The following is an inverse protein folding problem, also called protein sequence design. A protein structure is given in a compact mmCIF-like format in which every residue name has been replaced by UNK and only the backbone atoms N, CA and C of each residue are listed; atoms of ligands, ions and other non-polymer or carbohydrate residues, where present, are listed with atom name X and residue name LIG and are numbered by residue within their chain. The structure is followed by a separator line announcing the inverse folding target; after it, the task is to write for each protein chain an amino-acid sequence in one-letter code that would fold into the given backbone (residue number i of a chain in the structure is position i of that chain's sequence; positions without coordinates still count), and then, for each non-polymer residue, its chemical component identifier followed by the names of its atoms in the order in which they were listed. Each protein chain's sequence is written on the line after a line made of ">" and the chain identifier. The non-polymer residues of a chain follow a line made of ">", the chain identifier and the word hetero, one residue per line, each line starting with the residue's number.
data_IF_677095011228
#
_entry.id   IF_677095011228
#
_cell.length_a   1.000
_cell.length_b   1.000
_cell.length_c   1.000
_cell.angle_alpha   90.00
_cell.angle_beta   90.00
_cell.angle_gamma   90.00
#
_symmetry.space_group_name_H-M   'P 1'
#
loop_
_entity.id
_entity.type
_entity.pdbx_description
1 polymer ?
#
# COMPACT_ATOMS: atom_id res chain seq x y z
N UNK A 1 -12.09 -1.92 -17.82
CA UNK A 1 -11.23 -1.36 -17.21
C UNK A 1 -10.70 -0.53 -16.15
N UNK A 2 -10.34 -0.28 -15.22
CA UNK A 2 -10.38 0.99 -14.63
C UNK A 2 -9.33 2.12 -15.26
N UNK A 3 -9.45 3.35 -15.23
CA UNK A 3 -9.14 4.35 -15.66
C UNK A 3 -7.39 3.82 -15.00
N UNK A 4 -7.28 3.51 -13.96
CA UNK A 4 -6.00 3.88 -13.02
C UNK A 4 -5.02 2.48 -13.43
N UNK A 5 -5.88 1.39 -14.10
CA UNK A 5 -5.02 0.07 -14.67
C UNK A 5 -5.12 0.40 -16.33
N UNK A 6 -5.54 1.50 -16.71
CA UNK A 6 -5.06 1.83 -18.18
C UNK A 6 -3.62 2.47 -17.81
N UNK A 7 -3.91 3.81 -16.74
CA UNK A 7 -2.39 4.04 -16.36
C UNK A 7 -1.44 3.60 -16.33
N UNK A 8 -1.65 2.77 -15.31
CA UNK A 8 -0.28 1.75 -15.06
C UNK A 8 -0.09 1.09 -16.30
N UNK A 9 -0.69 0.72 -17.45
CA UNK A 9 -0.23 0.11 -18.49
C UNK A 9 0.75 0.97 -19.51
N UNK A 10 0.58 2.40 -19.20
CA UNK A 10 1.39 3.43 -19.82
C UNK A 10 2.33 3.85 -19.46
N UNK A 11 2.67 3.46 -18.15
CA UNK A 11 4.19 3.63 -17.21
C UNK A 11 4.86 2.24 -17.66
N UNK A 12 6.05 2.85 -18.29
CA UNK A 12 7.65 1.96 -18.27
C UNK A 12 7.34 0.93 -17.25
N UNK A 13 7.92 -0.52 -17.12
CA UNK A 13 7.69 -1.59 -16.62
C UNK A 13 8.10 -1.01 -14.75
N UNK A 14 9.68 -0.53 -15.04
CA UNK A 14 10.23 -0.20 -13.71
C UNK A 14 9.30 0.94 -13.14
N UNK A 15 8.54 1.64 -13.47
CA UNK A 15 7.53 2.24 -12.96
C UNK A 15 6.24 2.06 -12.36
N UNK A 16 5.99 1.07 -12.86
CA UNK A 16 4.48 0.76 -12.81
C UNK A 16 4.14 0.06 -11.19
N UNK A 17 5.45 -0.47 -10.63
CA UNK A 17 4.95 -1.04 -8.91
C UNK A 17 4.98 0.64 -7.76
N UNK A 18 6.05 1.07 -8.56
CA UNK A 18 6.06 2.66 -7.81
C UNK A 18 4.73 3.66 -7.79
N UNK A 19 4.19 3.76 -8.87
CA UNK A 19 2.73 3.81 -9.14
C UNK A 19 1.59 3.43 -8.48
N UNK A 20 1.57 2.30 -8.83
CA UNK A 20 0.93 1.47 -7.84
C UNK A 20 0.74 1.43 -6.47
N UNK A 21 1.79 1.56 -6.10
CA UNK A 21 1.79 1.46 -4.53
C UNK A 21 1.79 2.61 -4.00
N UNK A 22 2.06 3.66 -4.24
CA UNK A 22 1.86 5.34 -4.38
C UNK A 22 0.12 5.88 -4.20
N UNK A 23 -0.53 5.13 -5.48
CA UNK A 23 -1.87 5.06 -5.75
C UNK A 23 -2.39 4.14 -4.22
N UNK A 24 -2.08 3.56 -4.27
CA UNK A 24 -2.55 2.41 -2.48
C UNK A 24 -2.46 3.13 -1.14
N UNK A 25 -1.23 3.54 -1.06
CA UNK A 25 -1.14 4.37 0.09
C UNK A 25 -1.80 5.73 0.40
N UNK A 26 -1.74 5.86 -0.94
CA UNK A 26 -3.19 7.54 -0.94
C UNK A 26 -4.49 6.84 -0.39
N UNK A 27 -4.83 6.03 -0.86
CA UNK A 27 -6.15 5.41 -0.74
C UNK A 27 -6.03 5.34 0.52
N UNK A 28 -5.32 4.01 1.11
CA UNK A 28 -5.18 4.16 2.82
C UNK A 28 -5.31 5.15 3.51
N UNK A 29 -3.82 5.71 3.46
CA UNK A 29 -4.33 7.32 4.28
C UNK A 29 -5.29 8.25 3.78
N UNK A 30 -6.03 8.69 3.01
CA UNK A 30 -6.94 9.74 2.23
C UNK A 30 -8.39 8.78 2.41
N UNK A 31 -8.91 7.89 2.58
CA UNK A 31 -10.37 7.09 3.04
C UNK A 31 -10.22 6.03 3.60
N UNK A 32 -9.20 5.13 4.15
CA UNK A 32 -9.46 4.37 4.57
C UNK A 32 -9.31 4.73 6.14
N UNK A 33 -8.05 5.50 6.70
CA UNK A 33 -8.05 6.24 8.03
C UNK A 33 -8.45 7.02 8.41
N UNK A 34 -9.76 7.89 7.88
CA UNK A 34 -10.61 8.78 8.37
C UNK A 34 -11.69 7.65 8.80
N UNK A 35 -11.57 6.73 8.67
CA UNK A 35 -13.12 5.14 8.43
C UNK A 35 -12.49 5.14 9.81
N UNK A 36 -11.02 4.69 10.18
CA UNK A 36 -10.70 3.85 11.42
C UNK A 36 -10.93 4.91 12.41
N UNK A 37 -11.09 6.19 12.41
CA UNK A 37 -10.95 6.76 13.53
C UNK A 37 -12.51 6.95 13.80
N UNK A 38 -13.71 7.27 12.65
CA UNK A 38 -14.91 7.31 13.02
C UNK A 38 -15.69 5.99 13.85
N UNK A 39 -14.85 4.39 13.31
CA UNK A 39 -15.56 3.61 13.55
C UNK A 39 -14.76 3.02 15.00
N UNK A 40 -13.81 3.85 15.67
CA UNK A 40 -13.30 3.61 16.87
C UNK A 40 -14.27 4.20 17.88
N UNK A 41 -15.01 5.79 17.48
CA UNK A 41 -15.36 6.62 17.85
C UNK A 41 -17.25 5.81 18.29
N UNK A 42 -17.55 5.04 17.07
CA UNK A 42 -18.52 4.20 17.00
C UNK A 42 -18.17 3.15 17.95
N UNK A 43 -16.82 2.32 18.16
CA UNK A 43 -17.30 1.34 18.66
C UNK A 43 -17.13 2.03 20.41
N UNK A 44 -16.13 3.06 20.77
CA UNK A 44 -16.40 3.74 21.94
C UNK A 44 -17.66 4.12 22.61
N UNK A 45 -18.24 4.58 21.90
CA UNK A 45 -19.76 4.96 22.10
C UNK A 45 -20.32 3.21 22.87
N UNK A 46 -20.75 2.75 21.61
CA UNK A 46 -21.62 1.44 21.72
C UNK A 46 -21.26 0.87 22.99
N UNK A 47 -20.45 0.43 23.49
CA UNK A 47 -19.30 0.02 24.59
C UNK A 47 -20.09 0.56 25.71
N UNK A 48 -19.82 2.01 25.42
CA UNK A 48 -21.12 3.06 27.33
C UNK A 48 -22.50 2.75 26.79
N UNK A 49 -22.80 2.33 26.14
CA UNK A 49 -24.36 2.03 25.87
C UNK A 49 -24.62 0.56 26.39
N UNK A 50 -23.57 -0.03 25.64
CA UNK A 50 -23.54 -1.59 26.58
C UNK A 50 -23.98 -2.18 27.73
N UNK A 51 -22.86 -0.87 28.02
CA UNK A 51 -22.51 -0.47 30.14
C UNK A 51 -23.72 0.23 30.73
N UNK A 52 -23.87 0.59 30.30
CA UNK A 52 -25.76 1.64 30.71
C UNK A 52 -27.05 0.48 30.39
N UNK A 53 -26.56 -0.75 29.78
CA UNK A 53 -27.69 -1.45 29.36
C UNK A 53 -27.99 -2.80 30.35
N UNK A 54 -29.07 -2.44 31.01
CA UNK A 54 -29.48 -3.31 31.68
C UNK A 54 -29.25 -5.17 31.12
N UNK A 55 -29.05 -6.12 31.71
CA UNK A 55 -28.90 -7.29 31.08
C UNK A 55 -30.33 -7.82 29.95
N UNK A 56 -31.20 -7.58 30.54
CA UNK A 56 -33.07 -7.69 29.96
C UNK A 56 -33.50 -6.84 28.10
N UNK A 57 -32.45 -6.03 28.60
CA UNK A 57 -32.67 -4.74 27.61
C UNK A 57 -32.74 -5.43 26.11
N UNK A 58 -34.05 -5.30 25.83
CA UNK A 58 -34.51 -5.77 24.33
C UNK A 58 -33.64 -5.90 23.22
N UNK A 59 -32.86 -4.17 23.29
CA UNK A 59 -31.40 -4.04 22.00
C UNK A 59 -30.27 -4.41 22.56
N UNK A 60 -29.83 -5.18 23.99
CA UNK A 60 -28.44 -5.42 24.43
C UNK A 60 -28.09 -6.26 23.24
N UNK A 61 -28.49 -7.08 22.88
CA UNK A 61 -27.61 -8.15 21.84
C UNK A 61 -27.38 -7.34 20.40
N UNK A 62 -27.97 -6.79 19.95
CA UNK A 62 -27.82 -5.50 18.96
C UNK A 62 -26.76 -4.96 18.68
N UNK A 63 -26.72 -3.94 19.88
CA UNK A 63 -25.03 -3.08 20.48
C UNK A 63 -24.43 -3.97 20.70
N UNK A 64 -24.20 -5.40 21.25
CA UNK A 64 -23.01 -6.50 21.00
C UNK A 64 -22.62 -6.90 19.66
N UNK A 65 -23.43 -7.29 18.76
CA UNK A 65 -23.35 -7.05 17.37
C UNK A 65 -22.96 -6.04 17.25
N UNK A 66 -22.92 -5.00 16.94
CA UNK A 66 -22.10 -3.89 16.55
C UNK A 66 -20.96 -3.98 16.98
N UNK A 67 -20.78 -4.03 18.23
CA UNK A 67 -19.32 -4.15 18.81
C UNK A 67 -18.58 -4.82 17.95
N UNK A 68 -19.01 -6.23 18.01
CA UNK A 68 -18.17 -6.84 17.36
C UNK A 68 -17.96 -6.51 15.96
N UNK A 69 -19.03 -6.03 15.22
CA UNK A 69 -18.16 -5.62 14.21
C UNK A 69 -17.44 -3.95 13.88
N UNK A 70 -17.73 -3.59 14.58
CA UNK A 70 -16.71 -2.43 14.72
C UNK A 70 -15.50 -2.97 14.97
N UNK A 71 -15.27 -4.15 15.79
CA UNK A 71 -13.79 -4.75 16.31
C UNK A 71 -13.10 -5.15 15.00
N UNK A 72 -13.82 -5.99 14.35
CA UNK A 72 -13.58 -6.81 12.72
C UNK A 72 -12.92 -5.43 11.72
N UNK A 73 -14.20 -4.58 11.94
CA UNK A 73 -13.80 -3.22 10.99
C UNK A 73 -11.99 -2.88 11.51
N UNK A 74 -11.88 -2.64 12.37
CA UNK A 74 -10.41 -2.31 13.11
C UNK A 74 -9.51 -2.76 12.69
N UNK A 75 -9.47 -4.08 12.66
CA UNK A 75 -8.81 -5.58 12.45
C UNK A 75 -8.22 -5.54 11.44
N UNK A 76 -9.91 -5.67 10.27
CA UNK A 76 -9.23 -5.57 8.49
C UNK A 76 -8.61 -4.33 8.20
N UNK A 77 -8.80 -3.10 8.85
CA UNK A 77 -8.08 -1.92 8.67
C UNK A 77 -6.52 -1.77 8.95
N UNK A 78 -6.18 -2.27 10.22
CA UNK A 78 -5.05 -2.63 11.07
C UNK A 78 -4.18 -3.83 9.81
N UNK A 79 -5.20 -5.11 9.67
CA UNK A 79 -4.28 -5.49 8.67
C UNK A 79 -3.53 -5.37 7.32
N UNK A 80 -4.83 -4.39 6.85
CA UNK A 80 -4.52 -3.41 5.64
C UNK A 80 -3.69 -2.73 5.57
N UNK A 81 -3.07 -1.75 7.03
CA UNK A 81 -2.53 -0.68 7.01
C UNK A 81 -0.57 -1.40 7.12
N UNK A 82 -0.97 -2.34 7.49
CA UNK A 82 0.42 -3.70 8.14
C UNK A 82 0.84 -4.19 6.47
N UNK A 83 0.30 -4.73 5.71
CA UNK A 83 0.22 -4.83 4.21
C UNK A 83 0.73 -3.56 3.17
N UNK A 84 0.48 -2.79 3.15
CA UNK A 84 0.64 -2.04 2.95
C UNK A 84 1.98 -1.18 3.09
N UNK A 85 2.17 -0.98 4.30
CA UNK A 85 3.63 -0.90 4.65
C UNK A 85 4.86 -1.65 4.34
N UNK A 86 4.35 -3.14 4.80
CA UNK A 86 5.27 -4.15 4.62
C UNK A 86 5.76 -4.00 2.32
N UNK A 87 4.63 -3.60 1.53
CA UNK A 87 4.77 -3.40 0.23
C UNK A 87 5.47 -2.43 0.25
N UNK A 88 5.44 -1.13 0.63
CA UNK A 88 6.14 0.15 1.28
C UNK A 88 8.05 -0.25 0.82
N UNK A 89 8.38 -1.13 2.33
CA UNK A 89 9.56 -1.63 2.47
C UNK A 89 10.27 -2.40 1.06
N UNK A 90 9.27 -3.50 0.71
CA UNK A 90 10.20 -4.16 -0.46
C UNK A 90 10.43 -3.55 -1.52
N UNK A 91 9.49 -2.40 -1.58
CA UNK A 91 9.92 -1.38 -3.01
C UNK A 91 10.77 -0.64 -2.80
N UNK A 92 11.18 -0.23 -1.47
CA UNK A 92 12.11 0.51 -1.14
C UNK A 92 13.80 -0.58 -1.18
N UNK A 93 13.54 -1.70 -1.39
CA UNK A 93 14.56 -2.69 -1.28
C UNK A 93 14.54 -3.06 -2.67
N UNK A 94 13.65 -3.00 -3.67
CA UNK A 94 13.62 -3.10 -5.18
C UNK A 94 14.21 -1.91 -5.60
N UNK A 95 13.86 -0.64 -4.97
CA UNK A 95 14.50 0.34 -5.29
C UNK A 95 15.81 1.08 -5.43
N UNK A 96 16.45 0.51 -4.47
CA UNK A 96 17.93 0.22 -4.27
C UNK A 96 18.64 -0.69 -5.36
N UNK A 97 18.16 -1.71 -5.40
CA UNK A 97 18.58 -2.72 -6.39
C UNK A 97 18.63 -2.14 -7.83
N UNK A 98 17.43 -1.77 -8.41
CA UNK A 98 17.51 -1.06 -9.47
C UNK A 98 19.01 0.00 -9.57
N UNK A 99 18.73 1.11 -8.69
CA UNK A 99 19.54 2.30 -8.72
C UNK A 99 21.27 1.45 -9.06
N UNK A 100 21.57 0.12 -8.35
CA UNK A 100 22.38 -0.23 -8.19
C UNK A 100 22.75 -1.14 -9.45
N UNK A 101 21.53 -1.30 -10.09
CA UNK A 101 22.00 -2.18 -11.20
C UNK A 101 22.14 -1.16 -12.57
N UNK A 102 21.71 0.05 -12.58
CA UNK A 102 21.81 1.41 -13.73
C UNK A 102 23.24 2.11 -13.35
N UNK A 103 23.62 1.53 -12.26
CA UNK A 103 25.34 2.41 -12.14
C UNK A 103 26.74 1.72 -12.63
N UNK A 104 25.92 0.84 -13.41
CA UNK A 104 27.71 -0.35 -14.07
C UNK A 104 27.42 0.16 -15.53
N UNK A 105 26.46 0.56 -15.74
CA UNK A 105 27.01 1.21 -17.50
C UNK A 105 27.40 2.51 -18.09
N UNK A 106 28.76 2.60 -17.62
CA UNK A 106 29.11 4.03 -18.12
C UNK A 106 30.41 4.50 -18.01
N UNK A 107 31.56 4.40 -18.39
CA UNK A 107 32.57 4.64 -17.77
C UNK A 107 33.89 3.76 -18.41
N UNK A 108 34.48 4.23 -19.64
CA UNK A 108 35.95 3.64 -19.85
C UNK A 108 36.22 3.76 -21.40
N UNK A 109 36.65 5.03 -21.92
CA UNK A 109 37.32 5.45 -22.91
C UNK A 109 38.77 4.50 -23.64
N UNK A 110 38.44 4.89 -25.01
CA UNK A 110 39.44 4.86 -25.95
C UNK A 110 40.79 3.81 -26.03
N UNK A 111 40.95 2.86 -26.77
CA UNK A 111 41.75 2.16 -27.34
C UNK A 111 42.11 1.85 -29.22
N UNK A 112 42.77 3.20 -29.41
CA UNK A 112 43.34 3.08 -30.23
C UNK A 112 44.38 2.29 -30.81
N UNK A 113 43.77 1.97 -32.31
CA UNK A 113 45.34 0.74 -32.74
C UNK A 113 44.87 0.41 -34.17
N UNK A 114 44.98 0.77 -35.27
CA UNK A 114 44.58 0.23 -36.28
C UNK A 114 45.56 -1.19 -37.21
N UNK A 115 44.85 -1.51 -38.03
CA UNK A 115 45.49 -1.96 -39.14
C UNK A 115 44.90 -2.36 -40.58
N UNK A 116 44.98 -1.69 -41.31
CA UNK A 116 44.80 -2.31 -42.92
C UNK A 116 45.19 -3.90 -43.13
N UNK A 117 44.62 -4.85 -43.41
CA UNK A 117 45.54 -5.70 -44.31
C UNK A 117 44.72 -5.83 -45.23
N UNK A 118 45.29 -6.17 -47.06
CA UNK A 118 44.69 -6.09 -47.68
C UNK A 118 44.29 -7.22 -48.01
N UNK A 119 43.23 -7.85 -49.47
CA UNK A 119 43.02 -8.25 -50.08
C UNK A 119 42.92 -7.82 -52.03
N UNK A 120 43.97 -8.44 -52.25
CA UNK A 120 43.60 -8.42 -53.54
C UNK A 120 43.42 -9.59 -54.20
#
# INVERSE_FOLDING_TARGET
>A
MSNFTTYLLTLRPPQRPRAALQSAATLLTGNVGPQVDVIQRLYTELHKAAGSLDATAPKKKEVQDLILAATALMQAANQLTARANAYAERLGELEGVLDEGVGEEGGGEEGEGGSEDKVV
#
